data_IF_238342562467
#
_entry.id   IF_238342562467
#
_cell.length_a   1.000
_cell.length_b   1.000
_cell.length_c   1.000
_cell.angle_alpha   90.00
_cell.angle_beta   90.00
_cell.angle_gamma   90.00
#
_symmetry.space_group_name_H-M   'P 1'
#
loop_
_entity.id
_entity.type
_entity.pdbx_description
1 polymer ?
#
# COMPACT_ATOMS: atom_id res chain seq x y z
N UNK A 1 37.96 -59.27 -18.37
CA UNK A 1 36.30 -59.91 -17.55
C UNK A 1 36.82 -59.17 -15.89
N UNK A 2 37.98 -59.58 -15.30
CA UNK A 2 37.32 -58.68 -13.75
C UNK A 2 37.48 -57.09 -13.77
N UNK A 3 38.37 -56.61 -14.91
CA UNK A 3 38.48 -54.96 -14.65
C UNK A 3 36.80 -54.26 -15.07
N UNK A 4 35.74 -55.11 -15.98
CA UNK A 4 34.72 -54.85 -16.20
C UNK A 4 33.32 -55.18 -15.55
N UNK A 5 33.95 -56.31 -14.73
CA UNK A 5 32.77 -56.25 -13.62
C UNK A 5 33.28 -55.16 -12.42
N UNK A 6 34.29 -54.84 -12.14
CA UNK A 6 34.77 -53.49 -11.00
C UNK A 6 33.93 -52.59 -11.66
N UNK A 7 34.12 -51.57 -13.29
CA UNK A 7 33.51 -50.69 -13.60
C UNK A 7 31.88 -50.90 -13.43
N UNK A 8 31.43 -51.74 -13.81
CA UNK A 8 29.80 -51.90 -13.87
C UNK A 8 29.27 -52.03 -11.67
N UNK A 9 30.22 -51.99 -11.16
CA UNK A 9 30.18 -52.46 -9.84
C UNK A 9 29.88 -50.44 -9.25
N UNK A 10 31.63 -49.99 -9.78
CA UNK A 10 31.64 -48.24 -9.17
C UNK A 10 30.51 -47.81 -9.97
N UNK A 11 29.92 -48.02 -11.22
CA UNK A 11 28.96 -47.40 -12.03
C UNK A 11 27.40 -47.95 -11.06
N UNK A 12 27.37 -48.68 -10.08
CA UNK A 12 25.99 -48.86 -9.19
C UNK A 12 25.95 -48.18 -8.07
N UNK A 13 27.22 -47.78 -7.31
CA UNK A 13 27.19 -46.50 -6.42
C UNK A 13 27.30 -45.35 -6.65
N UNK A 14 27.46 -44.72 -8.13
CA UNK A 14 27.59 -43.52 -8.39
C UNK A 14 26.13 -43.24 -8.84
N UNK A 15 25.03 -44.47 -8.71
CA UNK A 15 23.45 -44.03 -9.16
C UNK A 15 23.24 -43.94 -7.87
N UNK A 16 23.04 -44.13 -6.43
CA UNK A 16 23.22 -43.35 -4.82
C UNK A 16 23.80 -42.17 -5.06
N UNK A 17 24.96 -41.47 -5.74
CA UNK A 17 25.04 -40.50 -5.46
C UNK A 17 24.53 -39.16 -6.05
N UNK A 18 23.48 -39.27 -7.17
CA UNK A 18 22.89 -38.51 -8.11
C UNK A 18 21.45 -37.60 -6.88
N UNK A 19 21.37 -38.71 -6.36
CA UNK A 19 19.75 -38.34 -5.30
C UNK A 19 19.86 -37.12 -4.28
N UNK A 20 20.74 -36.44 -4.46
CA UNK A 20 21.13 -35.14 -3.30
C UNK A 20 21.66 -33.99 -3.54
N UNK A 21 21.66 -33.79 -5.19
CA UNK A 21 22.56 -32.20 -5.36
C UNK A 21 20.69 -31.61 -5.62
N UNK A 22 20.71 -31.01 -4.88
CA UNK A 22 19.44 -29.56 -4.87
C UNK A 22 20.25 -28.78 -5.88
N UNK A 23 20.16 -28.58 -7.16
CA UNK A 23 20.73 -28.20 -7.42
C UNK A 23 19.78 -26.86 -8.11
N UNK A 24 20.83 -25.89 -6.94
CA UNK A 24 19.60 -24.61 -6.65
C UNK A 24 20.17 -23.59 -7.79
N UNK A 25 18.82 -23.27 -8.39
CA UNK A 25 18.25 -22.21 -9.14
C UNK A 25 19.43 -21.06 -8.80
N UNK A 26 20.03 -20.56 -10.10
CA UNK A 26 21.13 -19.46 -9.54
C UNK A 26 20.35 -17.56 -9.67
N UNK A 27 20.25 -17.30 -8.20
CA UNK A 27 20.00 -16.19 -7.67
C UNK A 27 20.47 -14.80 -7.95
N UNK A 28 20.25 -14.02 -8.57
CA UNK A 28 20.94 -12.88 -8.71
C UNK A 28 20.27 -11.29 -7.95
N UNK A 29 20.48 -10.86 -6.66
CA UNK A 29 19.68 -9.51 -6.44
C UNK A 29 20.75 -8.65 -6.86
N UNK A 30 19.84 -7.35 -7.61
CA UNK A 30 20.49 -6.07 -8.05
C UNK A 30 20.01 -5.12 -6.63
N UNK A 31 20.58 -4.69 -5.80
CA UNK A 31 19.92 -3.60 -4.68
C UNK A 31 20.02 -2.17 -4.98
N UNK A 32 20.37 -1.98 -6.31
CA UNK A 32 19.67 -0.50 -7.12
C UNK A 32 18.62 -0.12 -7.70
N UNK A 33 18.44 -1.87 -8.83
CA UNK A 33 17.04 -2.04 -9.01
C UNK A 33 16.03 -2.60 -8.09
N UNK A 34 16.33 -3.46 -7.04
CA UNK A 34 15.60 -4.06 -6.32
C UNK A 34 15.03 -5.29 -6.84
N UNK A 35 15.79 -5.79 -7.72
CA UNK A 35 15.58 -7.02 -8.79
C UNK A 35 16.22 -8.00 -8.86
N UNK A 36 15.51 -9.20 -8.54
CA UNK A 36 16.09 -10.84 -8.36
C UNK A 36 15.84 -11.05 -9.74
N UNK A 37 16.56 -11.84 -9.91
CA UNK A 37 16.89 -12.63 -11.38
C UNK A 37 17.04 -14.15 -11.11
N UNK A 38 16.25 -14.95 -11.70
CA UNK A 38 16.01 -16.43 -11.56
C UNK A 38 16.11 -16.77 -12.61
N UNK A 39 17.47 -17.87 -12.66
CA UNK A 39 18.06 -18.31 -14.00
C UNK A 39 18.17 -20.18 -13.53
N UNK A 40 17.99 -20.62 -14.50
CA UNK A 40 18.25 -21.87 -14.55
C UNK A 40 19.91 -22.32 -14.79
N UNK A 41 20.35 -23.02 -13.58
CA UNK A 41 21.26 -23.84 -13.68
C UNK A 41 21.77 -24.85 -14.07
N UNK A 42 21.03 -25.65 -14.61
CA UNK A 42 21.04 -27.31 -15.40
C UNK A 42 21.54 -27.20 -16.38
N UNK A 43 22.48 -26.14 -16.79
CA UNK A 43 23.34 -26.10 -17.81
C UNK A 43 23.31 -25.73 -19.20
N UNK A 44 22.48 -24.13 -19.22
CA UNK A 44 22.34 -23.39 -20.35
C UNK A 44 21.77 -21.75 -20.19
N UNK A 45 21.85 -21.65 -18.97
CA UNK A 45 21.62 -20.28 -18.48
C UNK A 45 20.08 -19.33 -18.66
N UNK A 46 19.55 -20.05 -18.56
CA UNK A 46 18.34 -19.74 -19.50
C UNK A 46 17.36 -18.47 -18.36
N UNK A 47 17.09 -17.44 -18.72
CA UNK A 47 16.54 -16.59 -17.59
C UNK A 47 15.24 -17.56 -17.44
N UNK A 48 14.51 -17.34 -16.13
CA UNK A 48 13.46 -17.80 -15.59
C UNK A 48 12.36 -16.73 -15.51
N UNK A 49 12.48 -15.57 -14.55
CA UNK A 49 12.01 -14.17 -15.14
C UNK A 49 12.90 -13.15 -14.12
N UNK A 50 12.63 -12.09 -14.08
CA UNK A 50 13.10 -10.99 -13.25
C UNK A 50 11.85 -10.47 -12.19
N UNK A 51 12.12 -10.22 -10.84
CA UNK A 51 10.48 -9.98 -9.82
C UNK A 51 11.60 -8.31 -9.59
N UNK A 52 10.68 -7.19 -9.72
CA UNK A 52 11.03 -6.02 -9.19
C UNK A 52 10.16 -5.58 -8.08
N UNK A 53 10.83 -4.94 -7.12
CA UNK A 53 10.25 -4.83 -5.99
C UNK A 53 9.90 -2.85 -5.99
N UNK A 54 8.48 -2.82 -6.24
CA UNK A 54 7.79 -1.71 -6.78
C UNK A 54 7.72 -0.91 -5.63
N UNK A 55 7.51 -1.70 -4.68
CA UNK A 55 7.34 -0.71 -3.14
C UNK A 55 8.60 -0.02 -2.34
N UNK A 56 9.04 0.82 -1.47
CA UNK A 56 9.95 0.74 -0.71
C UNK A 56 10.40 -0.73 -0.06
N UNK A 57 11.58 -0.39 0.29
CA UNK A 57 11.84 -1.41 1.20
C UNK A 57 11.14 -1.84 2.28
N UNK A 58 11.38 -0.52 3.07
CA UNK A 58 10.42 -0.75 4.06
C UNK A 58 9.52 0.25 4.06
N UNK A 59 8.27 -0.62 3.67
CA UNK A 59 7.04 0.35 3.55
C UNK A 59 5.75 0.47 4.47
N UNK A 60 5.54 2.04 4.77
CA UNK A 60 4.60 2.24 6.31
C UNK A 60 3.11 2.29 5.13
N UNK A 61 2.38 1.25 6.05
CA UNK A 61 1.15 1.06 5.96
C UNK A 61 0.09 1.44 6.74
N UNK A 62 -0.97 2.56 6.64
CA UNK A 62 -2.27 2.43 7.51
C UNK A 62 -2.37 0.68 7.89
N UNK A 63 -3.21 1.42 9.15
CA UNK A 63 -4.36 0.32 9.58
C UNK A 63 -5.24 -0.45 8.34
N UNK A 64 -5.44 -1.23 8.86
CA UNK A 64 -7.09 -2.09 8.17
C UNK A 64 -6.38 -2.97 7.22
N UNK A 65 -7.08 -3.51 5.89
CA UNK A 65 -6.64 -4.25 4.51
C UNK A 65 -6.72 -2.87 3.92
N UNK A 66 -4.89 -3.15 3.73
CA UNK A 66 -4.31 -2.28 2.46
C UNK A 66 -3.28 -3.21 1.91
N UNK A 67 -3.10 -2.60 1.15
CA UNK A 67 -1.89 -3.20 0.32
C UNK A 67 -0.12 -3.31 0.92
N UNK A 68 0.11 -4.05 1.33
CA UNK A 68 1.81 -4.03 1.82
C UNK A 68 2.44 -4.19 1.18
N UNK A 69 2.77 -4.82 -0.45
CA UNK A 69 3.77 -4.61 -1.23
C UNK A 69 3.80 -4.49 -2.57
N UNK A 70 3.93 -4.16 -3.38
CA UNK A 70 3.94 -4.87 -4.94
C UNK A 70 5.44 -4.71 -5.70
N UNK A 71 4.71 -6.39 -6.36
CA UNK A 71 6.04 -6.22 -6.86
C UNK A 71 5.83 -6.64 -8.72
N UNK A 72 6.86 -6.65 -9.11
CA UNK A 72 6.45 -6.67 -11.01
C UNK A 72 7.28 -7.87 -11.47
N UNK A 73 6.82 -8.95 -11.42
CA UNK A 73 6.93 -10.03 -12.05
C UNK A 73 7.02 -10.23 -13.74
N UNK A 74 8.13 -9.90 -14.39
CA UNK A 74 8.66 -10.43 -15.82
C UNK A 74 8.96 -12.03 -16.08
N UNK A 75 8.01 -12.38 -16.83
CA UNK A 75 8.81 -13.63 -16.98
C UNK A 75 9.38 -14.50 -18.40
N UNK A 76 10.13 -14.99 -18.28
CA UNK A 76 11.52 -15.13 -19.10
C UNK A 76 10.82 -16.40 -20.35
N UNK A 77 11.74 -17.04 -20.36
CA UNK A 77 11.49 -17.85 -21.52
C UNK A 77 10.64 -18.81 -22.30
N UNK A 78 9.64 -19.09 -21.00
CA UNK A 78 8.84 -19.88 -21.25
C UNK A 78 7.40 -19.88 -19.96
N UNK A 79 6.72 -20.37 -20.46
CA UNK A 79 5.33 -20.70 -19.96
C UNK A 79 5.56 -21.41 -18.40
N UNK A 80 5.12 -20.32 -17.49
CA UNK A 80 4.95 -21.23 -15.82
C UNK A 80 3.79 -20.89 -15.39
N UNK A 81 3.42 -22.28 -14.71
CA UNK A 81 2.64 -22.63 -13.95
C UNK A 81 3.01 -22.40 -12.19
N UNK A 82 2.06 -21.89 -10.96
CA UNK A 82 2.82 -22.23 -9.77
C UNK A 82 3.75 -21.27 -9.73
N UNK A 83 3.56 -20.10 -10.16
CA UNK A 83 4.70 -19.33 -10.07
C UNK A 83 4.77 -18.47 -9.05
N UNK A 84 3.68 -18.45 -8.07
CA UNK A 84 3.61 -18.06 -6.45
C UNK A 84 3.13 -19.74 -5.55
N UNK A 85 4.12 -19.72 -5.07
CA UNK A 85 3.99 -21.58 -4.10
C UNK A 85 3.57 -20.71 -2.38
N UNK A 86 3.75 -19.77 -1.70
CA UNK A 86 3.36 -18.80 -0.92
C UNK A 86 4.22 -17.88 0.06
N UNK A 87 3.68 -17.07 0.59
CA UNK A 87 4.29 -16.27 1.52
C UNK A 87 4.71 -16.75 2.85
N UNK A 88 5.58 -16.36 3.74
CA UNK A 88 6.19 -16.20 5.37
C UNK A 88 6.12 -15.12 5.47
N UNK A 89 5.51 -14.60 6.19
CA UNK A 89 5.36 -13.43 6.96
C UNK A 89 6.30 -13.40 8.17
N UNK A 90 7.39 -12.56 9.08
CA UNK A 90 7.93 -12.57 10.14
C UNK A 90 7.38 -11.69 10.79
N UNK A 91 7.54 -11.11 12.35
CA UNK A 91 7.17 -10.06 12.66
C UNK A 91 8.58 -9.76 13.75
N UNK A 92 9.00 -8.25 12.94
CA UNK A 92 10.53 -7.67 13.73
C UNK A 92 10.47 -8.31 15.15
N UNK A 93 9.44 -7.14 15.41
CA UNK A 93 9.35 -6.87 16.87
C UNK A 93 9.08 -7.70 17.65
N UNK A 94 8.94 -9.34 17.52
CA UNK A 94 8.58 -10.64 18.31
C UNK A 94 10.23 -11.39 17.87
N UNK A 95 11.04 -11.03 17.15
CA UNK A 95 12.43 -11.44 17.28
C UNK A 95 12.46 -12.21 15.83
N UNK A 96 11.89 -12.11 15.16
CA UNK A 96 11.40 -12.60 13.84
C UNK A 96 10.78 -13.84 13.92
N UNK A 97 10.03 -13.60 15.02
CA UNK A 97 8.95 -15.33 14.82
C UNK A 97 7.76 -15.16 13.66
N UNK A 98 7.79 -16.28 12.76
CA UNK A 98 6.63 -16.80 11.97
C UNK A 98 5.15 -16.13 12.35
N UNK A 99 4.84 -15.46 11.20
CA UNK A 99 3.20 -14.97 11.29
C UNK A 99 2.09 -15.71 10.53
N UNK A 100 0.95 -16.19 10.86
CA UNK A 100 0.48 -16.65 10.00
C UNK A 100 -0.48 -15.61 9.46
N UNK A 101 -1.09 -14.59 8.49
CA UNK A 101 -2.35 -14.19 7.76
C UNK A 101 -2.63 -14.90 6.76
N UNK A 102 -3.83 -14.24 6.15
CA UNK A 102 -4.24 -14.45 4.78
C UNK A 102 -3.94 -13.36 4.10
N UNK A 103 -3.06 -13.74 3.23
CA UNK A 103 -2.77 -12.52 1.96
C UNK A 103 -3.35 -12.91 0.61
N UNK A 104 -4.10 -12.04 0.54
CA UNK A 104 -4.90 -12.20 -0.72
C UNK A 104 -3.40 -11.30 -1.97
N UNK A 105 -3.74 -12.22 -3.38
CA UNK A 105 -2.70 -11.63 -3.71
C UNK A 105 -3.60 -10.85 -5.10
N UNK A 106 -3.26 -9.67 -5.84
CA UNK A 106 -4.20 -8.95 -6.63
C UNK A 106 -3.36 -8.03 -7.60
N UNK A 107 -3.38 -8.79 -8.88
CA UNK A 107 -2.59 -8.46 -10.37
C UNK A 107 -3.08 -6.45 -10.85
N UNK A 108 -2.87 -5.91 -10.98
CA UNK A 108 -2.88 -4.31 -11.46
C UNK A 108 -3.19 -4.73 -12.90
N UNK A 109 -4.39 -4.08 -12.90
CA UNK A 109 -5.50 -3.78 -14.54
C UNK A 109 -5.76 -2.53 -14.47
N UNK A 110 -4.92 -1.91 -15.90
CA UNK A 110 -5.64 -0.41 -16.28
C UNK A 110 -6.66 -0.63 -17.12
N UNK A 111 -7.77 0.05 -16.45
CA UNK A 111 -8.90 0.11 -17.26
C UNK A 111 -9.47 1.11 -17.44
N UNK A 112 -10.21 1.59 -18.77
CA UNK A 112 -10.53 3.01 -19.20
C UNK A 112 -11.47 3.11 -18.52
N UNK A 113 -12.02 4.01 -17.95
CA UNK A 113 -13.50 4.40 -17.30
C UNK A 113 -14.11 5.72 -17.68
N UNK A 114 -15.33 6.37 -18.33
CA UNK A 114 -15.47 7.49 -18.50
C UNK A 114 -15.14 8.52 -17.97
N UNK A 115 -14.53 9.55 -18.04
CA UNK A 115 -14.33 10.96 -17.45
C UNK A 115 -15.58 12.19 -17.94
N UNK A 116 -15.74 13.00 -16.27
CA UNK A 116 -16.82 13.47 -16.88
C UNK A 116 -15.84 15.12 -15.97
N UNK A 117 -16.58 16.09 -16.65
CA UNK A 117 -16.46 17.62 -16.18
C UNK A 117 -17.84 18.07 -15.53
N UNK A 118 -17.65 18.57 -14.44
CA UNK A 118 -19.19 19.40 -14.00
C UNK A 118 -19.16 20.80 -14.85
N UNK A 119 -20.45 20.74 -15.41
CA UNK A 119 -20.45 22.26 -16.23
C UNK A 119 -21.78 22.70 -15.72
N UNK A 120 -21.74 24.26 -15.27
CA UNK A 120 -23.00 24.65 -14.71
C UNK A 120 -23.13 26.18 -15.36
N UNK A 121 -24.25 26.61 -15.90
CA UNK A 121 -24.67 27.32 -16.30
C UNK A 121 -24.51 28.45 -15.60
N UNK A 122 -24.33 29.65 -16.17
CA UNK A 122 -24.13 30.98 -15.33
C UNK A 122 -25.32 31.73 -15.29
N UNK A 123 -25.60 31.74 -13.64
CA UNK A 123 -27.08 32.92 -13.52
C UNK A 123 -26.69 33.73 -12.75
N UNK A 124 -27.72 34.82 -12.49
CA UNK A 124 -27.67 35.80 -11.33
C UNK A 124 -28.77 35.15 -10.27
N UNK A 125 -28.15 35.59 -9.32
CA UNK A 125 -29.15 35.49 -8.17
C UNK A 125 -30.12 36.71 -8.10
N UNK A 126 -31.36 36.69 -6.95
CA UNK A 126 -31.95 37.42 -7.18
C UNK A 126 -31.54 38.89 -6.25
N UNK A 127 -30.29 39.02 -5.62
CA UNK A 127 -29.10 40.03 -5.27
C UNK A 127 -28.37 40.64 -6.09
N UNK A 128 -28.13 39.86 -7.54
CA UNK A 128 -26.96 40.37 -8.69
C UNK A 128 -25.99 39.64 -8.64
N UNK A 129 -25.89 38.42 -7.30
CA UNK A 129 -24.62 37.67 -7.56
C UNK A 129 -24.67 36.65 -8.08
N UNK A 130 -23.34 36.53 -9.44
CA UNK A 130 -23.02 35.44 -9.65
C UNK A 130 -22.99 34.12 -8.93
N UNK A 131 -24.03 33.24 -9.42
CA UNK A 131 -24.45 31.72 -9.44
C UNK A 131 -24.46 30.82 -10.11
N UNK A 132 -23.81 29.80 -9.80
CA UNK A 132 -23.41 28.85 -11.18
C UNK A 132 -25.46 28.16 -10.67
N UNK A 133 -25.83 27.84 -11.72
CA UNK A 133 -27.40 27.06 -11.64
C UNK A 133 -27.07 25.91 -13.30
N UNK A 134 -27.78 24.81 -12.59
CA UNK A 134 -28.15 23.62 -13.29
C UNK A 134 -26.97 22.77 -13.70
N UNK A 135 -26.17 22.65 -13.07
CA UNK A 135 -25.01 21.99 -12.82
C UNK A 135 -25.01 20.56 -13.12
N UNK A 136 -24.56 20.08 -14.43
CA UNK A 136 -24.32 18.85 -15.11
C UNK A 136 -23.33 18.26 -15.54
N UNK A 137 -23.17 17.00 -15.32
CA UNK A 137 -22.06 15.99 -15.57
C UNK A 137 -22.15 16.14 -16.91
N UNK A 138 -21.00 16.21 -17.80
CA UNK A 138 -20.61 16.05 -19.60
C UNK A 138 -19.46 15.06 -19.32
N UNK A 139 -19.32 13.81 -20.33
CA UNK A 139 -18.37 13.28 -20.24
C UNK A 139 -17.61 13.82 -21.44
N UNK A 140 -16.36 14.15 -20.79
CA UNK A 140 -15.20 14.64 -21.96
C UNK A 140 -14.14 13.82 -22.55
N UNK A 141 -14.49 12.61 -22.02
CA UNK A 141 -13.62 11.61 -22.59
C UNK A 141 -13.45 10.52 -21.74
N UNK A 142 -12.09 9.59 -21.77
CA UNK A 142 -12.12 8.26 -21.08
C UNK A 142 -10.71 8.89 -20.11
N UNK A 143 -10.97 8.13 -18.99
CA UNK A 143 -9.18 8.32 -18.27
C UNK A 143 -9.00 6.55 -17.57
N UNK A 144 -7.39 6.35 -17.47
CA UNK A 144 -7.24 5.15 -17.21
C UNK A 144 -7.29 5.48 -15.39
N UNK A 145 -7.88 3.91 -15.21
CA UNK A 145 -7.88 3.72 -14.08
C UNK A 145 -7.51 2.76 -13.46
N UNK A 146 -6.72 2.41 -12.60
CA UNK A 146 -6.32 1.75 -11.76
C UNK A 146 -7.06 0.86 -10.87
N UNK A 147 -7.34 -0.76 -11.07
CA UNK A 147 -8.09 -1.32 -10.91
C UNK A 147 -7.40 -2.91 -10.49
N UNK A 148 -7.50 -3.11 -9.17
CA UNK A 148 -6.99 -4.28 -8.59
C UNK A 148 -7.89 -5.54 -8.87
N UNK A 149 -7.38 -6.63 -9.44
CA UNK A 149 -7.93 -8.10 -9.53
C UNK A 149 -7.45 -9.41 -8.67
N UNK A 150 -8.21 -10.03 -8.68
CA UNK A 150 -7.68 -11.43 -7.64
C UNK A 150 -6.87 -11.95 -8.69
N UNK A 151 -5.66 -12.18 -8.11
CA UNK A 151 -5.17 -13.45 -9.12
C UNK A 151 -5.11 -14.34 -8.56
N UNK A 152 -6.05 -15.55 -9.23
CA UNK A 152 -6.49 -16.75 -9.28
C UNK A 152 -5.66 -17.59 -10.20
N UNK A 153 -4.97 -16.60 -11.11
CA UNK A 153 -4.15 -17.68 -12.44
C UNK A 153 -2.96 -17.26 -12.36
N UNK A 154 -2.40 -18.18 -10.78
CA UNK A 154 -1.30 -18.50 -10.83
C UNK A 154 -0.42 -19.37 -11.88
N UNK A 155 -0.31 -18.65 -13.27
CA UNK A 155 0.81 -19.00 -14.15
C UNK A 155 0.77 -17.62 -15.28
N UNK A 156 1.83 -17.87 -15.86
CA UNK A 156 2.06 -16.91 -16.41
C UNK A 156 2.58 -17.02 -17.73
N UNK A 157 2.04 -16.26 -18.71
CA UNK A 157 3.39 -16.75 -20.28
C UNK A 157 4.11 -16.40 -20.70
N UNK A 158 5.06 -17.11 -21.48
CA UNK A 158 5.98 -16.48 -22.09
C UNK A 158 6.34 -14.70 -22.02
N UNK A 159 7.30 -13.97 -21.82
CA UNK A 159 7.56 -12.88 -22.00
C UNK A 159 6.55 -11.69 -21.45
N UNK A 160 5.25 -12.36 -20.60
CA UNK A 160 4.42 -11.46 -19.92
C UNK A 160 4.68 -11.00 -18.95
N UNK A 161 3.82 -9.75 -18.42
CA UNK A 161 4.82 -9.19 -17.37
C UNK A 161 2.99 -8.64 -16.43
N UNK A 162 3.19 -8.94 -15.39
CA UNK A 162 2.41 -8.26 -14.06
C UNK A 162 2.92 -7.92 -13.16
N UNK A 163 2.15 -6.90 -12.61
CA UNK A 163 2.29 -6.48 -11.47
C UNK A 163 1.47 -6.87 -10.63
N UNK A 164 1.78 -7.47 -9.82
CA UNK A 164 1.39 -8.54 -8.45
C UNK A 164 1.39 -7.22 -6.95
N UNK A 165 0.16 -7.05 -6.35
CA UNK A 165 0.18 -6.35 -4.84
C UNK A 165 -0.26 -7.25 -3.79
N UNK A 166 0.59 -7.39 -2.65
CA UNK A 166 0.12 -8.32 -1.57
C UNK A 166 -0.99 -7.54 -0.81
N UNK A 167 -2.05 -8.05 -0.82
CA UNK A 167 -2.90 -7.36 0.44
C UNK A 167 -3.26 -7.70 1.83
N UNK A 168 -3.30 -7.72 2.98
CA UNK A 168 -3.75 -7.99 4.50
C UNK A 168 -4.51 -6.86 5.01
N UNK A 169 -4.97 -7.68 6.23
CA UNK A 169 -5.15 -6.59 7.37
C UNK A 169 -3.84 -6.35 7.83
N UNK A 170 -3.43 -4.84 8.18
CA UNK A 170 -1.80 -4.28 8.67
C UNK A 170 -2.96 -3.95 10.64
N UNK A 171 -2.19 -4.47 11.86
CA UNK A 171 -2.57 -4.51 12.59
C UNK A 171 -1.79 -3.68 13.47
N UNK A 172 -2.44 -2.85 14.76
CA UNK A 172 -1.33 -2.04 15.24
C UNK A 172 -0.13 -2.95 15.95
N UNK A 173 0.65 -2.11 15.43
CA UNK A 173 2.23 -2.13 15.83
C UNK A 173 3.06 -3.44 15.45
N UNK A 174 2.20 -3.72 13.81
CA UNK A 174 3.31 -4.47 12.92
C UNK A 174 4.29 -3.86 12.62
N UNK A 175 5.09 -4.72 12.48
CA UNK A 175 6.79 -4.52 11.68
C UNK A 175 6.85 -6.16 11.57
N UNK A 176 6.24 -5.86 9.85
CA UNK A 176 6.65 -7.39 9.38
C UNK A 176 7.78 -7.50 7.32
N UNK A 177 8.63 -8.34 7.94
CA UNK A 177 9.51 -9.04 6.92
C UNK A 177 8.27 -10.14 6.54
N UNK A 178 8.25 -9.54 4.55
CA UNK A 178 8.00 -10.60 3.93
C UNK A 178 8.28 -11.49 2.77
N UNK A 179 8.61 -12.62 2.69
CA UNK A 179 9.39 -13.76 2.23
C UNK A 179 8.04 -14.43 1.09
N UNK A 180 8.32 -14.33 0.25
CA UNK A 180 7.46 -14.97 -1.04
C UNK A 180 8.34 -16.10 -1.65
N UNK A 181 7.82 -17.44 -1.86
CA UNK A 181 7.97 -17.99 -2.59
C UNK A 181 7.56 -18.50 -4.01
N UNK A 182 8.90 -18.19 -4.81
CA UNK A 182 8.46 -18.09 -6.40
C UNK A 182 9.15 -19.62 -7.03
N UNK A 183 8.52 -19.90 -8.26
CA UNK A 183 8.68 -20.86 -9.12
C UNK A 183 9.54 -21.80 -8.73
N UNK A 184 8.55 -23.07 -8.34
CA UNK A 184 9.40 -24.49 -7.84
C UNK A 184 9.47 -24.57 -6.16
N UNK A 185 9.29 -23.50 -5.56
CA UNK A 185 9.78 -22.96 -4.39
C UNK A 185 10.89 -22.08 -3.98
N UNK A 186 11.02 -21.67 -5.08
CA UNK A 186 12.18 -20.52 -4.73
C UNK A 186 12.30 -19.02 -3.55
N UNK A 187 12.53 -19.41 -2.30
CA UNK A 187 12.40 -17.93 -1.33
C UNK A 187 13.66 -17.33 -2.10
N UNK A 188 12.84 -16.02 -2.06
CA UNK A 188 13.04 -14.57 -2.04
C UNK A 188 13.62 -13.93 -0.96
N UNK A 189 14.74 -13.83 -0.47
CA UNK A 189 15.26 -13.64 1.41
C UNK A 189 15.84 -12.12 1.39
N UNK A 190 15.56 -11.26 2.42
CA UNK A 190 15.57 -9.98 2.08
C UNK A 190 15.02 -8.92 1.64
N UNK A 191 13.57 -9.33 1.47
CA UNK A 191 13.15 -8.84 0.26
C UNK A 191 12.67 -7.62 0.69
N UNK A 192 11.59 -7.10 1.50
CA UNK A 192 11.21 -5.94 2.18
C UNK A 192 9.91 -5.97 3.43
N UNK A 193 9.77 -5.47 4.10
CA UNK A 193 8.81 -5.30 5.05
C UNK A 193 8.03 -4.30 4.80
N UNK A 194 7.09 -4.13 6.15
CA UNK A 194 5.85 -3.00 5.92
C UNK A 194 6.20 -2.71 7.35
N UNK A 195 5.43 -1.51 8.11
CA UNK A 195 5.24 -1.16 8.84
C UNK A 195 3.83 -0.55 8.85
N UNK A 196 3.29 -0.63 10.11
CA UNK A 196 2.05 -0.23 10.71
C UNK A 196 2.21 1.59 10.96
N UNK A 197 1.75 2.28 10.41
CA UNK A 197 1.88 3.88 10.43
C UNK A 197 0.78 4.70 9.98
N UNK A 198 -0.19 4.93 11.48
CA UNK A 198 -1.56 5.77 11.05
C UNK A 198 -1.57 6.77 10.42
N UNK A 199 -0.29 7.28 10.09
CA UNK A 199 0.11 8.95 9.63
C UNK A 199 0.55 8.96 7.94
N UNK A 200 0.45 7.70 7.59
CA UNK A 200 0.17 7.56 6.26
C UNK A 200 -0.84 8.00 5.18
N UNK A 201 -0.14 8.89 4.41
CA UNK A 201 -0.62 9.83 3.30
C UNK A 201 -1.85 10.71 4.32
N UNK A 202 -1.28 11.16 5.42
CA UNK A 202 -2.34 12.00 6.20
C UNK A 202 -1.35 13.40 5.84
N UNK A 203 -2.63 14.01 5.32
CA UNK A 203 -2.21 15.90 4.64
C UNK A 203 -2.27 16.64 6.01
N UNK A 204 -3.05 16.47 6.87
CA UNK A 204 -2.70 17.43 7.61
C UNK A 204 -3.46 17.01 9.25
N UNK A 205 -3.07 17.03 10.42
CA UNK A 205 -2.97 16.43 11.69
C UNK A 205 -3.11 17.98 12.29
N UNK A 206 -3.88 18.10 13.54
CA UNK A 206 -4.40 18.94 14.06
C UNK A 206 -4.10 18.80 15.71
N UNK A 207 -2.82 18.61 16.20
CA UNK A 207 -3.31 18.68 17.59
C UNK A 207 -3.70 19.91 18.17
N UNK A 208 -4.67 19.48 19.31
CA UNK A 208 -5.59 20.42 19.65
C UNK A 208 -4.94 21.34 21.36
N UNK A 209 -3.12 20.49 21.80
CA UNK A 209 -2.86 20.50 23.11
C UNK A 209 -2.42 21.74 23.07
N UNK A 210 -2.40 23.20 21.96
CA UNK A 210 -1.65 24.71 22.16
C UNK A 210 -2.78 25.16 23.65
N UNK A 211 -2.16 25.78 24.19
CA UNK A 211 -2.49 26.28 25.34
C UNK A 211 -2.91 28.04 25.03
N UNK A 212 -2.01 28.44 23.76
CA UNK A 212 -2.30 29.98 23.70
C UNK A 212 -3.57 31.26 23.57
N UNK A 213 -4.37 29.45 22.98
CA UNK A 213 -6.13 29.88 21.96
C UNK A 213 -6.09 30.92 21.12
N UNK A 214 -4.91 31.01 20.38
CA UNK A 214 -4.35 31.67 19.15
C UNK A 214 -4.33 30.73 17.68
N UNK A 215 -3.30 29.43 17.68
CA UNK A 215 -3.31 28.90 16.68
C UNK A 215 -3.44 27.11 16.63
N UNK A 216 -4.59 26.69 15.69
CA UNK A 216 -4.49 25.12 15.39
C UNK A 216 -3.31 24.93 14.44
N UNK A 217 -2.20 24.44 14.93
CA UNK A 217 -1.25 24.11 14.40
C UNK A 217 -1.03 22.64 13.62
N UNK A 218 -0.55 22.43 12.30
CA UNK A 218 -0.80 21.21 11.48
C UNK A 218 0.73 20.62 11.59
N UNK A 219 0.78 19.51 12.50
CA UNK A 219 1.48 19.07 13.21
C UNK A 219 2.19 18.43 11.99
N UNK A 220 1.94 17.99 11.23
CA UNK A 220 2.83 17.74 9.95
C UNK A 220 3.76 18.75 9.37
N UNK A 221 3.31 19.37 8.61
CA UNK A 221 3.93 20.54 7.93
C UNK A 221 4.19 22.31 8.18
N UNK A 222 3.44 22.39 8.98
CA UNK A 222 2.93 23.90 10.00
C UNK A 222 2.84 24.58 8.29
N UNK A 223 1.79 24.09 7.03
CA UNK A 223 1.60 25.30 6.39
C UNK A 223 0.12 25.23 5.98
N UNK A 224 -0.51 24.41 7.06
CA UNK A 224 -2.02 24.70 6.83
C UNK A 224 -2.79 25.02 8.05
N UNK A 225 -2.36 26.16 8.84
CA UNK A 225 -2.62 26.26 10.38
C UNK A 225 -3.98 26.92 9.98
N UNK A 226 -4.99 26.64 10.87
CA UNK A 226 -5.96 27.57 11.74
C UNK A 226 -5.68 28.32 12.47
N UNK A 227 -6.63 29.84 12.28
CA UNK A 227 -7.03 30.39 13.15
C UNK A 227 -7.98 30.57 14.44
N UNK A 228 -7.79 30.39 15.04
CA UNK A 228 -9.01 30.16 16.44
C UNK A 228 -9.25 31.41 16.42
N UNK A 229 -10.69 31.56 16.84
CA UNK A 229 -11.15 33.12 17.15
C UNK A 229 -12.24 32.35 18.36
N UNK A 230 -11.95 33.35 19.55
CA UNK A 230 -12.71 32.95 21.15
C UNK A 230 -12.74 31.40 21.26
N UNK A 231 -12.03 30.93 21.60
CA UNK A 231 -12.18 29.12 21.32
C UNK A 231 -11.77 28.62 22.85
N UNK A 232 -12.55 28.12 23.70
CA UNK A 232 -12.30 27.45 24.74
C UNK A 232 -11.38 25.63 24.70
N UNK A 233 -10.22 26.06 24.97
CA UNK A 233 -9.85 24.70 25.12
C UNK A 233 -10.13 24.04 26.43
N UNK A 234 -10.72 22.76 26.50
CA UNK A 234 -11.49 21.67 27.34
C UNK A 234 -10.44 20.43 27.25
N UNK A 235 -10.30 20.18 28.68
CA UNK A 235 -10.01 18.46 28.61
C UNK A 235 -10.73 17.60 28.31
N UNK A 236 -10.32 17.04 27.08
CA UNK A 236 -11.22 15.54 26.67
C UNK A 236 -10.68 14.08 26.68
N UNK A 237 -11.35 13.45 26.32
CA UNK A 237 -11.13 12.02 26.21
C UNK A 237 -9.49 11.46 25.83
N UNK A 238 -8.79 11.83 24.27
CA UNK A 238 -7.23 11.45 24.87
C UNK A 238 -5.99 12.67 24.62
N UNK A 239 -6.62 13.95 24.42
CA UNK A 239 -6.35 15.08 24.42
C UNK A 239 -7.30 15.91 24.73
N UNK A 240 -6.95 17.71 24.80
CA UNK A 240 -7.85 18.16 24.81
C UNK A 240 -8.51 18.39 23.65
N UNK A 241 -9.60 19.54 23.73
CA UNK A 241 -10.06 19.59 22.11
C UNK A 241 -11.05 21.20 22.56
N UNK A 242 -11.52 21.58 20.87
CA UNK A 242 -12.09 22.73 21.15
C UNK A 242 -13.76 22.58 21.44
N UNK A 243 -14.16 23.80 22.39
CA UNK A 243 -15.36 23.85 22.51
C UNK A 243 -16.22 24.87 21.99
N UNK A 244 -16.97 24.83 21.22
CA UNK A 244 -17.93 25.45 20.22
C UNK A 244 -18.91 26.33 20.72
N UNK A 245 -19.13 27.27 21.21
CA UNK A 245 -20.66 27.95 22.11
C UNK A 245 -21.30 28.87 21.32
N UNK A 246 -21.08 28.28 19.42
CA UNK A 246 -21.82 29.39 18.88
C UNK A 246 -20.94 30.83 18.54
N UNK A 247 -20.41 31.37 19.10
CA UNK A 247 -19.38 32.50 18.95
C UNK A 247 -18.10 32.19 18.40
N UNK A 248 -17.41 30.80 19.44
CA UNK A 248 -16.04 30.20 18.91
C UNK A 248 -16.17 29.45 16.93
N UNK A 249 -15.06 30.20 16.63
CA UNK A 249 -14.63 29.80 15.03
C UNK A 249 -13.42 29.06 15.12
N UNK A 250 -13.08 28.38 13.87
CA UNK A 250 -11.65 27.78 13.53
C UNK A 250 -11.74 28.73 12.20
N UNK A 251 -10.94 29.10 11.29
CA UNK A 251 -11.09 29.68 10.00
C UNK A 251 -9.62 28.76 10.01
N UNK A 252 -9.56 27.78 8.78
CA UNK A 252 -8.32 27.20 7.48
C UNK A 252 -8.44 27.93 6.79
N UNK A 253 -6.52 28.96 6.30
CA UNK A 253 -6.62 29.57 5.23
C UNK A 253 -6.23 29.40 3.80
N UNK A 254 -6.07 27.78 4.09
CA UNK A 254 -5.66 27.43 2.74
C UNK A 254 -6.74 25.97 2.64
N UNK A 255 -7.43 26.30 1.56
CA UNK A 255 -8.11 25.02 0.64
C UNK A 255 -7.15 24.02 0.21
N UNK A 256 -7.65 22.74 -0.06
CA UNK A 256 -7.36 22.12 -0.59
C UNK A 256 -8.23 22.12 -1.86
N UNK A 257 -7.74 22.67 -2.98
CA UNK A 257 -8.20 23.20 -4.13
C UNK A 257 -8.47 22.13 -5.56
N UNK A 258 -7.94 21.40 -4.97
CA UNK A 258 -8.16 20.07 -5.85
C UNK A 258 -8.98 18.95 -5.63
N UNK A 259 -9.89 19.31 -6.42
CA UNK A 259 -11.72 18.77 -6.81
C UNK A 259 -10.92 17.52 -7.33
N UNK A 260 -10.02 17.11 -8.11
CA UNK A 260 -9.68 15.60 -8.47
C UNK A 260 -9.28 14.48 -7.24
N UNK A 261 -9.22 15.08 -5.95
CA UNK A 261 -8.45 14.22 -5.02
C UNK A 261 -9.29 13.29 -4.23
N UNK A 262 -9.19 12.07 -3.84
CA UNK A 262 -10.43 11.26 -2.98
C UNK A 262 -9.52 11.49 -1.79
N UNK A 263 -10.23 12.35 -0.60
CA UNK A 263 -10.05 12.59 0.74
C UNK A 263 -10.75 11.89 1.44
N UNK A 264 -10.60 11.97 3.05
CA UNK A 264 -11.20 11.72 3.92
C UNK A 264 -10.82 12.23 5.03
N UNK A 265 -12.20 12.96 5.79
CA UNK A 265 -11.85 13.63 7.02
C UNK A 265 -12.08 12.45 8.16
N UNK A 266 -11.50 12.36 9.49
CA UNK A 266 -12.23 12.02 10.77
C UNK A 266 -11.80 13.04 11.45
N UNK A 267 -12.78 12.77 12.69
CA UNK A 267 -13.17 13.68 13.73
C UNK A 267 -13.89 12.92 14.80
N UNK A 268 -13.34 13.89 15.80
CA UNK A 268 -14.50 13.42 17.27
C UNK A 268 -14.90 14.34 17.11
N UNK A 269 -16.53 13.84 17.51
CA UNK A 269 -17.77 14.88 17.88
C UNK A 269 -18.18 14.57 18.96
N UNK A 270 -18.32 15.82 20.02
CA UNK A 270 -19.74 15.49 21.65
C UNK A 270 -20.53 16.48 21.00
N UNK A 271 -21.52 16.07 20.40
CA UNK A 271 -22.89 16.90 20.48
C UNK A 271 -23.14 17.34 21.96
N UNK A 272 -23.97 18.38 22.44
CA UNK A 272 -24.49 18.82 23.68
C UNK A 272 -26.04 18.56 23.28
N UNK A 273 -26.97 18.23 23.76
CA UNK A 273 -28.46 18.77 23.04
C UNK A 273 -29.16 19.88 23.98
N UNK A 274 -27.94 20.86 24.62
CA UNK A 274 -28.90 22.21 24.63
C UNK A 274 -28.77 23.20 23.86
N UNK A 275 -30.21 23.77 23.41
CA UNK A 275 -30.82 24.19 22.57
C UNK A 275 -29.72 25.86 22.28
N UNK A 276 -28.58 25.33 22.65
CA UNK A 276 -27.61 26.90 21.99
C UNK A 276 -26.33 26.30 21.36
N UNK A 277 -25.96 25.33 21.14
CA UNK A 277 -25.25 24.45 19.65
C UNK A 277 -23.64 24.21 20.38
N UNK A 278 -23.39 23.93 21.50
CA UNK A 278 -21.98 22.93 22.10
C UNK A 278 -21.83 21.61 20.84
N UNK A 279 -20.67 22.43 19.83
CA UNK A 279 -20.40 21.25 19.11
C UNK A 279 -18.71 20.96 19.59
N UNK A 280 -18.67 20.07 19.88
CA UNK A 280 -16.57 19.83 20.13
C UNK A 280 -16.33 18.83 18.74
N UNK A 281 -15.15 19.42 18.18
CA UNK A 281 -14.34 19.14 17.37
C UNK A 281 -13.01 18.35 18.01
N UNK A 282 -12.25 17.64 17.07
CA UNK A 282 -10.75 16.73 17.29
C UNK A 282 -10.87 16.40 15.67
N UNK A 283 -9.24 16.18 14.94
CA UNK A 283 -8.92 15.29 14.50
C UNK A 283 -8.06 14.11 15.56
N UNK A 284 -8.56 13.11 14.17
CA UNK A 284 -7.43 11.72 15.02
C UNK A 284 -6.36 11.61 14.28
N UNK A 285 -5.30 11.04 15.15
CA UNK A 285 -3.88 10.14 14.89
C UNK A 285 -4.15 9.48 13.63
#
# INVERSE_FOLDING_TARGET
MKKLILILFCMVFLIGTVSAIDIDDVKYYDEGTKTYTLENFFGLGKHIADLELKTPQVFEVARGYRRVAMVEIRNGEYDYNEIINGIKLYNINEGMKETVRTVDYKYKKIIQVPNYKTICDKGFSANGTFTDLNCRKEQIGLRDKTVWKDFTKNSLLKGETITLGLFTDVQKGDHIEWVINVYGNEKLTAWAEWNENMLVDVIAHYDMNETSGTNTDNVFDHTNNGTSINMGFIPWFIQGGYDFDGTASILFSQWIEDETFEWTYNFWMNPTDSALGDQRFFTPR
#
